data_IF_784263209304
#
_entry.id   IF_784263209304
#
_cell.length_a   1.000
_cell.length_b   1.000
_cell.length_c   1.000
_cell.angle_alpha   90.00
_cell.angle_beta   90.00
_cell.angle_gamma   90.00
#
_symmetry.space_group_name_H-M   'P 1'
#
loop_
_entity.id
_entity.type
_entity.pdbx_description
1 polymer ?
#
# COMPACT_ATOMS: atom_id res chain seq x y z
N UNK A 1 2.98 15.36 5.33
CA UNK A 1 2.02 14.82 5.11
C UNK A 1 2.25 13.37 4.24
N UNK A 2 2.01 12.60 4.39
CA UNK A 2 1.41 11.35 4.35
C UNK A 2 0.96 11.13 2.88
N UNK A 3 1.53 10.98 1.07
CA UNK A 3 0.58 11.49 0.41
C UNK A 3 0.65 9.98 -0.62
N UNK A 4 1.04 9.19 -0.12
CA UNK A 4 1.56 7.64 -1.24
C UNK A 4 1.37 6.70 0.20
N UNK A 5 0.75 5.58 -0.02
CA UNK A 5 0.97 4.36 1.00
C UNK A 5 1.08 3.26 -0.26
N UNK A 6 2.65 2.65 0.50
CA UNK A 6 3.21 1.56 -0.19
C UNK A 6 2.84 0.11 0.73
N UNK A 7 1.84 -1.01 0.44
CA UNK A 7 1.37 -1.69 0.88
C UNK A 7 2.08 -3.37 0.23
N UNK A 8 2.84 -3.93 1.15
CA UNK A 8 3.02 -5.16 0.72
C UNK A 8 2.67 -6.65 1.37
N UNK A 9 2.06 -8.14 0.72
CA UNK A 9 1.60 -8.89 0.90
C UNK A 9 2.27 -9.17 2.26
N UNK A 10 3.95 -9.44 2.06
CA UNK A 10 4.53 -9.75 2.52
C UNK A 10 6.27 -8.97 3.09
N UNK A 11 6.43 -9.75 3.80
CA UNK A 11 8.08 -9.17 4.00
C UNK A 11 9.27 -9.13 2.66
N UNK A 12 8.95 -10.54 2.26
CA UNK A 12 9.73 -11.17 1.65
C UNK A 12 9.15 -10.16 0.23
N UNK A 13 8.35 -9.59 -0.36
CA UNK A 13 8.30 -8.05 -1.43
C UNK A 13 8.51 -7.11 -0.85
N UNK A 14 9.71 -6.78 0.50
CA UNK A 14 10.36 -5.69 0.38
C UNK A 14 11.17 -5.10 -0.51
N UNK A 15 12.32 -6.26 -0.85
CA UNK A 15 13.45 -6.02 -1.53
C UNK A 15 12.86 -5.29 -3.34
N UNK A 16 12.39 -5.99 -4.00
CA UNK A 16 11.05 -5.54 -4.75
C UNK A 16 10.63 -4.69 -5.12
N UNK A 17 10.12 -3.78 -3.59
CA UNK A 17 9.30 -2.68 -3.91
C UNK A 17 10.60 -1.74 -3.09
N UNK A 18 11.59 -2.23 -2.86
CA UNK A 18 12.40 -0.98 -2.10
C UNK A 18 12.40 0.19 -3.51
N UNK A 19 12.58 -0.30 -5.10
CA UNK A 19 12.63 0.80 -5.98
C UNK A 19 11.73 1.36 -6.12
N UNK A 20 10.38 1.23 -6.06
CA UNK A 20 9.59 2.19 -5.64
C UNK A 20 9.48 3.50 -4.49
N UNK A 21 9.79 2.88 -3.33
CA UNK A 21 9.98 3.92 -2.50
C UNK A 21 11.14 5.15 -2.59
N UNK A 22 12.48 4.29 -3.15
CA UNK A 22 13.72 5.32 -3.52
C UNK A 22 12.92 6.22 -4.44
N UNK A 23 12.19 6.44 -5.45
CA UNK A 23 11.78 7.01 -6.43
C UNK A 23 10.81 8.32 -6.02
N UNK A 24 10.02 7.46 -4.83
CA UNK A 24 9.15 8.54 -3.81
C UNK A 24 10.13 9.35 -3.22
N UNK A 25 11.05 9.20 -2.68
CA UNK A 25 12.21 9.92 -2.04
C UNK A 25 13.42 10.93 -2.75
N UNK A 26 13.04 10.24 -3.78
CA UNK A 26 14.21 11.04 -4.60
C UNK A 26 13.07 12.37 -5.36
N UNK A 27 11.88 12.38 -5.28
CA UNK A 27 10.83 13.23 -5.44
C UNK A 27 10.45 13.65 -5.02
N UNK A 28 10.56 13.66 -3.02
CA UNK A 28 10.07 14.38 -2.23
C UNK A 28 8.67 13.84 -1.48
N UNK A 29 8.10 12.66 -2.31
CA UNK A 29 6.95 12.67 -2.12
C UNK A 29 6.47 11.47 -0.79
N UNK A 30 6.19 12.10 0.23
CA UNK A 30 6.14 11.69 2.00
C UNK A 30 5.34 10.64 1.62
N UNK A 31 5.67 9.28 2.49
CA UNK A 31 5.04 8.23 1.96
C UNK A 31 4.76 6.99 3.38
N UNK A 32 4.44 5.88 3.33
CA UNK A 32 4.23 4.76 4.12
C UNK A 32 4.78 3.75 3.67
N UNK A 33 5.51 2.72 4.14
CA UNK A 33 6.23 1.45 3.74
C UNK A 33 5.45 0.51 4.51
N UNK A 34 4.81 -0.59 4.16
CA UNK A 34 4.79 -1.40 5.73
C UNK A 34 3.65 -2.89 5.08
N UNK A 35 4.11 -3.73 5.71
CA UNK A 35 3.05 -5.28 5.67
C UNK A 35 1.88 -5.20 5.73
N UNK A 36 0.79 -5.41 4.90
CA UNK A 36 -0.31 -5.93 5.35
C UNK A 36 -1.03 -6.84 4.30
N UNK A 37 -1.94 -8.10 5.11
CA UNK A 37 -2.54 -8.92 4.50
C UNK A 37 -3.86 -9.12 3.69
N UNK A 38 -4.31 -9.36 2.35
CA UNK A 38 -5.43 -8.99 2.45
C UNK A 38 -6.74 -10.45 2.88
N UNK A 39 -5.48 -11.41 2.97
CA UNK A 39 -5.80 -13.01 3.48
C UNK A 39 -5.23 -13.56 4.91
N UNK A 40 -4.20 -12.95 5.36
CA UNK A 40 -4.30 -13.21 6.60
C UNK A 40 -4.76 -12.06 7.88
N UNK A 41 -4.51 -10.82 7.08
CA UNK A 41 -5.31 -9.82 7.89
C UNK A 41 -5.82 -8.53 7.45
N UNK A 42 -7.14 -9.22 7.03
CA UNK A 42 -7.85 -8.30 6.13
C UNK A 42 -8.64 -7.10 6.91
N UNK A 43 -8.66 -7.26 8.26
CA UNK A 43 -9.20 -6.52 8.61
C UNK A 43 -8.11 -5.23 9.44
N UNK A 44 -7.07 -5.22 9.37
CA UNK A 44 -5.92 -4.33 9.70
C UNK A 44 -5.67 -3.51 8.53
N UNK A 45 -5.93 -4.17 7.18
CA UNK A 45 -5.65 -3.74 5.84
C UNK A 45 -6.87 -2.73 5.54
N UNK A 46 -7.96 -3.20 6.07
CA UNK A 46 -9.29 -1.83 5.86
C UNK A 46 -9.40 -0.81 6.73
N UNK A 47 -8.46 -0.79 7.88
CA UNK A 47 -7.84 0.07 9.06
C UNK A 47 -6.81 0.62 8.73
N UNK A 48 -6.00 0.48 7.99
CA UNK A 48 -4.95 1.15 7.98
C UNK A 48 -5.15 1.98 6.46
N UNK A 49 -5.95 1.58 5.47
CA UNK A 49 -6.60 2.08 4.55
C UNK A 49 -7.66 3.55 4.83
N UNK A 50 -8.33 3.23 5.75
CA UNK A 50 -9.30 4.25 6.10
C UNK A 50 -8.35 5.33 7.78
N UNK A 51 -7.76 5.14 7.82
CA UNK A 51 -6.34 5.57 9.19
C UNK A 51 -5.67 6.48 8.18
N UNK A 52 -5.16 6.08 6.99
CA UNK A 52 -4.38 7.18 6.28
C UNK A 52 -5.08 7.75 5.24
N UNK A 53 -6.05 7.58 4.65
CA UNK A 53 -6.93 8.90 3.84
C UNK A 53 -7.60 9.54 5.16
N UNK A 54 -7.53 9.70 6.17
CA UNK A 54 -8.04 10.05 6.93
C UNK A 54 -6.72 11.12 7.18
N UNK A 55 -5.64 10.99 7.19
CA UNK A 55 -4.19 11.75 7.87
C UNK A 55 -4.26 12.05 6.17
N UNK A 56 -4.43 12.06 4.82
CA UNK A 56 -5.08 12.63 3.80
C UNK A 56 -3.49 11.47 2.91
N UNK A 57 -3.62 10.40 2.54
CA UNK A 57 -3.12 9.81 1.98
C UNK A 57 -4.00 9.59 0.51
N UNK A 58 -3.37 10.18 -0.30
CA UNK A 58 -3.67 10.27 -2.06
C UNK A 58 -3.77 8.81 -2.58
N UNK A 59 -2.73 8.26 -2.91
CA UNK A 59 -2.62 7.23 -4.10
C UNK A 59 -2.18 5.86 -2.80
N UNK A 60 -2.77 4.49 -3.34
CA UNK A 60 -2.68 3.48 -2.52
C UNK A 60 -1.13 2.58 -3.90
N UNK A 61 0.03 2.31 -3.67
CA UNK A 61 0.60 1.19 -3.98
C UNK A 61 0.72 -0.12 -3.42
N UNK A 62 0.15 -0.92 -4.18
CA UNK A 62 -0.29 -2.74 -3.39
C UNK A 62 0.81 -3.83 -4.17
N UNK A 63 1.59 -4.10 -3.65
CA UNK A 63 2.38 -5.57 -3.72
C UNK A 63 1.57 -6.72 -3.64
N UNK A 64 1.54 -7.83 -4.21
CA UNK A 64 1.17 -8.86 -4.17
C UNK A 64 1.96 -10.02 -4.56
N UNK A 65 2.41 -10.82 -4.58
CA UNK A 65 2.66 -12.58 -5.22
C UNK A 65 1.59 -13.44 -4.83
N UNK A 66 2.09 -14.28 -6.24
CA UNK A 66 0.60 -15.94 -6.73
C UNK A 66 -0.26 -15.26 -6.56
N UNK A 67 -1.58 -14.99 -5.34
CA UNK A 67 -3.04 -14.89 -5.66
C UNK A 67 -2.92 -13.30 -5.23
N UNK A 68 -2.61 -12.77 -5.76
CA UNK A 68 -2.30 -11.15 -5.87
C UNK A 68 -3.47 -10.44 -5.28
N UNK A 69 -4.18 -10.25 -4.66
CA UNK A 69 -5.85 -10.09 -4.23
C UNK A 69 -5.56 -8.53 -3.53
N UNK A 70 -4.21 -8.45 -2.78
CA UNK A 70 -3.82 -7.10 -2.02
C UNK A 70 -4.44 -5.60 -2.68
N UNK A 71 -3.69 -5.62 -3.95
CA UNK A 71 -4.70 -4.17 -4.35
C UNK A 71 -6.05 -4.34 -4.61
N UNK A 72 -6.85 -5.36 -5.35
CA UNK A 72 -7.98 -5.70 -5.35
C UNK A 72 -8.64 -5.30 -4.02
N UNK A 73 -8.55 -5.70 -3.15
CA UNK A 73 -8.93 -5.92 -1.72
C UNK A 73 -8.83 -4.19 -1.39
N UNK A 74 -7.75 -3.44 -1.23
CA UNK A 74 -7.66 -2.21 -1.01
C UNK A 74 -8.83 -1.51 -2.24
N UNK A 75 -8.32 -1.51 -3.23
CA UNK A 75 -9.74 -0.68 -4.06
C UNK A 75 -10.74 -0.51 -3.94
N UNK A 76 -11.50 -1.78 -3.17
CA UNK A 76 -12.54 -1.98 -2.47
C UNK A 76 -12.87 -1.31 -1.57
N UNK A 77 -12.25 -0.80 -0.56
CA UNK A 77 -11.65 0.06 0.14
C UNK A 77 -12.26 1.73 0.21
N UNK A 78 -11.64 1.71 -1.23
CA UNK A 78 -11.31 3.54 -0.86
C UNK A 78 -11.90 4.23 -2.75
N UNK A 79 -12.14 5.36 -2.37
CA UNK A 79 -12.52 5.53 -4.03
C UNK A 79 -11.12 6.69 -4.43
N UNK A 80 -9.67 6.44 -3.82
CA UNK A 80 -8.67 6.71 -4.02
C UNK A 80 -8.04 5.84 -5.29
N UNK A 81 -7.07 6.55 -6.34
CA UNK A 81 -6.33 5.55 -6.97
C UNK A 81 -5.46 3.79 -6.19
N UNK A 82 -5.45 3.27 -6.77
CA UNK A 82 -5.20 1.89 -6.26
C UNK A 82 -4.09 1.24 -7.80
N UNK A 83 -2.75 0.83 -7.50
CA UNK A 83 -1.75 0.77 -8.34
C UNK A 83 -1.24 -0.62 -7.83
N UNK A 84 -1.75 -1.88 -8.48
CA UNK A 84 -1.18 -3.45 -8.59
C UNK A 84 -0.05 -3.65 -9.12
N UNK A 85 1.05 -4.05 -8.04
CA UNK A 85 2.40 -4.24 -8.62
C UNK A 85 2.46 -5.59 -8.57
#
# INVERSE_FOLDING_TARGET
>A
MTKVAVFMGSISDEDKMRPCVQVLDELGIGHVFTVTSAHRTPERTAKLVADLEKKGCQVYICAAGMAAHLAGAVAAKTAKPVIGV
#
